data_IF_701771145035
#
_entry.id   IF_701771145035
#
_cell.length_a   1.000
_cell.length_b   1.000
_cell.length_c   1.000
_cell.angle_alpha   90.00
_cell.angle_beta   90.00
_cell.angle_gamma   90.00
#
_symmetry.space_group_name_H-M   'P 1'
#
loop_
_entity.id
_entity.type
_entity.pdbx_description
1 polymer ?
#
# COMPACT_ATOMS: atom_id res chain seq x y z
N UNK A 1 -34.52 70.43 -13.31
CA UNK A 1 -34.26 70.20 -14.51
C UNK A 1 -33.06 68.67 -14.06
N UNK A 2 -34.02 67.74 -14.87
CA UNK A 2 -33.73 66.18 -14.12
C UNK A 2 -32.53 65.98 -14.65
N UNK A 3 -31.61 65.09 -13.92
CA UNK A 3 -30.18 64.63 -14.39
C UNK A 3 -30.55 63.07 -13.71
N UNK A 4 -30.38 62.09 -14.86
CA UNK A 4 -30.89 60.71 -14.80
C UNK A 4 -29.44 59.76 -14.41
N UNK A 5 -29.01 59.40 -13.18
CA UNK A 5 -27.37 58.63 -13.44
C UNK A 5 -28.23 57.12 -13.17
N UNK A 6 -27.54 56.74 -14.62
CA UNK A 6 -27.12 55.36 -15.22
C UNK A 6 -26.38 54.34 -13.70
N UNK A 7 -27.29 53.47 -13.62
CA UNK A 7 -26.68 52.03 -12.79
C UNK A 7 -25.63 51.24 -13.74
N UNK A 8 -24.62 51.25 -14.15
CA UNK A 8 -24.22 50.13 -14.73
C UNK A 8 -23.88 48.66 -13.69
N UNK A 9 -24.69 47.59 -14.18
CA UNK A 9 -24.77 46.48 -13.33
C UNK A 9 -23.68 45.89 -14.20
N UNK A 10 -22.19 45.03 -13.00
CA UNK A 10 -21.71 44.54 -13.56
C UNK A 10 -21.88 43.27 -12.74
N UNK A 11 -22.65 42.33 -13.81
CA UNK A 11 -22.88 40.42 -12.70
C UNK A 11 -21.50 39.76 -13.05
N UNK A 12 -21.00 39.94 -12.10
CA UNK A 12 -20.07 39.05 -11.81
C UNK A 12 -20.48 37.43 -11.46
N UNK A 13 -20.97 36.59 -12.10
CA UNK A 13 -21.58 34.94 -12.36
C UNK A 13 -20.13 34.12 -11.61
N UNK A 14 -20.03 33.50 -10.47
CA UNK A 14 -19.33 32.30 -10.34
C UNK A 14 -19.35 31.52 -11.00
N UNK A 15 -18.09 31.34 -11.92
CA UNK A 15 -17.56 30.08 -12.56
C UNK A 15 -17.57 29.14 -11.55
N UNK A 16 -18.41 28.27 -10.90
CA UNK A 16 -17.93 26.91 -10.36
C UNK A 16 -17.90 25.97 -11.10
N UNK A 17 -16.65 25.99 -11.71
CA UNK A 17 -16.11 24.78 -12.65
C UNK A 17 -15.49 23.80 -11.14
N UNK A 18 -17.00 22.78 -11.10
CA UNK A 18 -17.07 21.36 -10.31
C UNK A 18 -16.76 20.67 -11.42
N UNK A 19 -15.05 20.47 -11.61
CA UNK A 19 -14.48 19.26 -11.90
C UNK A 19 -15.37 18.03 -11.83
N UNK A 20 -16.02 17.22 -12.60
CA UNK A 20 -16.95 16.40 -12.31
C UNK A 20 -15.85 15.39 -11.83
N UNK A 21 -16.61 14.57 -10.67
CA UNK A 21 -15.87 13.72 -10.13
C UNK A 21 -16.40 12.46 -10.83
N UNK A 22 -15.00 11.35 -11.77
CA UNK A 22 -14.87 10.66 -12.38
C UNK A 22 -15.70 9.73 -11.25
N UNK A 23 -16.80 9.06 -11.47
CA UNK A 23 -17.63 8.08 -10.82
C UNK A 23 -16.08 6.57 -11.28
N UNK A 24 -16.12 6.33 -10.02
CA UNK A 24 -15.42 4.90 -9.63
C UNK A 24 -15.72 3.55 -10.22
N UNK A 25 -15.00 3.00 -11.32
CA UNK A 25 -15.24 2.73 -12.74
C UNK A 25 -15.90 0.97 -12.04
N UNK A 26 -17.22 0.79 -11.84
CA UNK A 26 -17.46 -0.68 -11.72
C UNK A 26 -16.97 -2.14 -11.75
N UNK A 27 -16.50 -2.69 -10.84
CA UNK A 27 -15.71 -3.70 -11.25
C UNK A 27 -13.89 -4.06 -11.06
N UNK A 28 -13.82 -2.38 -10.99
CA UNK A 28 -11.87 -2.28 -11.07
C UNK A 28 -11.25 -2.88 -9.37
N UNK A 29 -10.49 -3.94 -9.85
CA UNK A 29 -9.80 -3.97 -8.50
C UNK A 29 -8.22 -3.25 -8.09
N UNK A 30 -8.09 -2.51 -7.27
CA UNK A 30 -6.39 -2.57 -7.04
C UNK A 30 -6.03 -3.10 -5.52
N UNK A 31 -4.95 -3.93 -6.21
CA UNK A 31 -4.09 -4.31 -5.25
C UNK A 31 -3.35 -3.65 -4.50
N UNK A 32 -3.21 -3.25 -3.50
CA UNK A 32 -2.26 -2.28 -2.94
C UNK A 32 -1.06 -2.56 -2.59
N UNK A 33 -0.83 -3.89 -2.79
CA UNK A 33 0.32 -4.39 -2.52
C UNK A 33 0.79 -5.26 -3.15
N UNK A 34 2.01 -5.37 -4.11
CA UNK A 34 2.51 -6.58 -4.64
C UNK A 34 3.74 -6.48 -5.13
N UNK A 35 4.61 -7.78 -5.42
CA UNK A 35 5.82 -7.69 -6.40
C UNK A 35 5.74 -7.90 -7.58
N UNK A 36 4.58 -7.90 -7.76
CA UNK A 36 4.64 -7.83 -9.76
C UNK A 36 4.99 -6.78 -10.44
N UNK A 37 5.78 -7.88 -11.59
CA UNK A 37 7.13 -7.23 -12.74
C UNK A 37 8.52 -6.74 -11.46
N UNK A 38 8.67 -7.56 -10.61
CA UNK A 38 9.54 -7.33 -10.26
C UNK A 38 11.11 -7.98 -11.13
N UNK A 39 12.37 -7.45 -10.95
CA UNK A 39 13.20 -7.46 -11.55
C UNK A 39 13.46 -9.25 -11.48
N UNK A 40 13.89 -9.93 -12.00
CA UNK A 40 13.82 -11.80 -12.05
C UNK A 40 15.66 -11.58 -11.82
N UNK A 41 16.04 -12.79 -11.79
CA UNK A 41 17.58 -12.60 -11.58
C UNK A 41 18.52 -12.30 -12.52
N UNK A 42 17.73 -13.01 -13.91
CA UNK A 42 17.82 -12.39 -15.43
C UNK A 42 18.10 -11.38 -15.43
N UNK A 43 17.42 -10.26 -14.54
CA UNK A 43 17.34 -9.08 -15.02
C UNK A 43 16.36 -8.24 -15.77
N UNK A 44 15.20 -9.59 -16.15
CA UNK A 44 14.01 -9.54 -17.21
C UNK A 44 13.27 -9.38 -15.76
N UNK A 45 11.82 -7.98 -16.38
CA UNK A 45 10.75 -7.99 -15.74
C UNK A 45 9.80 -8.98 -16.02
N UNK A 46 8.75 -9.76 -14.91
CA UNK A 46 8.03 -10.52 -15.21
C UNK A 46 6.71 -9.99 -16.14
N UNK A 47 6.73 -9.37 -17.18
CA UNK A 47 5.72 -9.18 -17.96
C UNK A 47 4.27 -10.27 -17.76
N UNK A 48 5.14 -11.50 -18.06
CA UNK A 48 3.66 -12.60 -18.05
C UNK A 48 3.24 -12.03 -17.04
N UNK A 49 3.23 -12.18 -15.81
CA UNK A 49 2.49 -11.60 -14.55
C UNK A 49 1.53 -10.20 -14.81
N UNK A 50 2.15 -9.25 -15.59
CA UNK A 50 1.19 -7.98 -15.54
C UNK A 50 0.60 -7.86 -16.80
N UNK A 51 0.69 -8.85 -17.64
CA UNK A 51 -0.04 -9.51 -18.64
C UNK A 51 -1.82 -9.92 -18.79
N UNK A 52 -1.63 -10.30 -16.90
CA UNK A 52 -2.96 -11.04 -16.49
C UNK A 52 -3.81 -9.88 -15.72
N UNK A 53 -2.98 -8.39 -15.46
CA UNK A 53 -3.89 -7.73 -14.51
C UNK A 53 -5.26 -7.01 -15.82
N UNK A 54 -5.16 -6.72 -16.62
CA UNK A 54 -6.55 -6.71 -17.87
C UNK A 54 -7.45 -6.92 -17.60
N UNK A 55 -6.81 -8.78 -17.90
CA UNK A 55 -8.08 -9.81 -18.23
C UNK A 55 -8.82 -10.00 -17.13
N UNK A 56 -8.21 -9.51 -16.02
CA UNK A 56 -8.56 -10.11 -14.74
C UNK A 56 -9.08 -8.98 -13.73
N UNK A 57 -9.74 -7.35 -14.74
CA UNK A 57 -10.23 -6.54 -13.57
C UNK A 57 -8.90 -5.66 -12.96
N UNK A 58 -7.95 -5.97 -12.72
CA UNK A 58 -7.04 -5.36 -12.37
C UNK A 58 -6.99 -3.72 -13.15
N UNK A 59 -7.34 -2.56 -12.22
CA UNK A 59 -6.82 -1.30 -12.91
C UNK A 59 -5.65 -0.74 -12.38
N UNK A 60 -5.11 -1.50 -11.35
CA UNK A 60 -3.41 -0.67 -10.54
C UNK A 60 -3.53 -1.79 -9.51
N UNK A 61 -1.75 -2.13 -9.88
CA UNK A 61 -1.28 -2.67 -9.13
C UNK A 61 -0.24 -2.20 -8.34
N UNK A 62 -0.20 -1.80 -7.26
CA UNK A 62 0.74 -1.09 -6.21
C UNK A 62 2.28 -2.06 -6.23
N UNK A 63 3.03 -1.88 -6.91
CA UNK A 63 4.30 -2.40 -7.27
C UNK A 63 5.62 -2.09 -5.97
N UNK A 64 6.10 -2.78 -5.48
CA UNK A 64 6.77 -2.46 -4.19
C UNK A 64 8.31 -2.72 -4.73
N UNK A 65 9.48 -1.80 -4.54
CA UNK A 65 10.46 -2.17 -4.23
C UNK A 65 10.83 -2.47 -2.95
N UNK A 66 11.61 -3.53 -2.76
CA UNK A 66 12.12 -3.98 -1.40
C UNK A 66 13.88 -2.93 -1.66
N UNK A 67 13.37 -2.25 -0.40
CA UNK A 67 15.04 -1.19 0.33
C UNK A 67 15.74 -2.56 0.93
N UNK A 68 15.41 -2.94 1.49
CA UNK A 68 16.67 -4.17 2.60
C UNK A 68 16.95 -5.15 2.50
N UNK A 69 17.08 -5.50 0.84
CA UNK A 69 17.02 -7.23 -0.03
C UNK A 69 18.75 -7.04 0.06
N UNK A 70 18.96 -6.17 0.17
CA UNK A 70 20.65 -6.48 0.20
C UNK A 70 21.27 -6.80 2.02
N UNK A 71 20.37 -6.86 2.49
CA UNK A 71 20.81 -6.97 3.71
C UNK A 71 20.15 -8.41 4.46
N UNK A 72 19.27 -9.46 3.89
CA UNK A 72 17.89 -9.93 4.35
C UNK A 72 18.31 -11.06 3.53
N UNK A 73 18.57 -12.34 3.95
CA UNK A 73 18.25 -13.83 3.12
C UNK A 73 16.93 -14.88 3.96
N UNK A 74 16.61 -15.65 3.46
CA UNK A 74 16.08 -16.88 3.83
C UNK A 74 16.76 -17.69 4.40
N UNK A 75 16.51 -17.55 5.98
CA UNK A 75 17.46 -19.01 6.53
C UNK A 75 16.34 -20.01 6.33
N UNK A 76 17.29 -21.26 6.21
CA UNK A 76 17.22 -22.20 5.69
C UNK A 76 16.49 -23.55 6.75
N UNK A 77 16.67 -23.29 7.86
CA UNK A 77 16.30 -23.50 8.70
C UNK A 77 14.70 -23.55 9.27
N UNK A 78 15.02 -21.96 9.82
CA UNK A 78 13.56 -21.49 9.87
C UNK A 78 12.56 -21.35 8.70
N UNK A 79 12.91 -21.04 7.75
CA UNK A 79 12.29 -20.79 6.60
C UNK A 79 11.77 -18.73 6.88
N UNK A 80 12.53 -18.11 8.15
CA UNK A 80 12.22 -17.08 7.72
C UNK A 80 13.02 -15.96 7.17
N UNK A 81 12.65 -14.99 6.62
CA UNK A 81 13.77 -13.86 6.19
C UNK A 81 14.05 -13.03 7.03
N UNK A 82 15.43 -13.07 7.64
CA UNK A 82 16.45 -12.27 8.81
C UNK A 82 17.29 -11.67 8.26
N UNK A 83 17.98 -10.30 9.01
CA UNK A 83 18.80 -9.99 8.89
C UNK A 83 20.09 -11.43 8.59
N UNK A 84 21.30 -10.83 7.43
CA UNK A 84 22.43 -12.07 7.66
C UNK A 84 23.60 -11.14 7.51
N UNK A 85 23.38 -9.73 7.00
CA UNK A 85 24.92 -8.82 6.76
C UNK A 85 24.57 -7.71 7.69
N UNK A 86 25.16 -6.36 7.68
CA UNK A 86 25.27 -5.07 7.44
C UNK A 86 24.88 -4.62 6.07
N UNK A 87 24.68 -3.85 5.53
CA UNK A 87 24.26 -3.12 4.36
C UNK A 87 25.66 -2.48 4.46
N UNK A 88 25.94 -1.84 3.30
CA UNK A 88 27.38 -0.87 2.72
C UNK A 88 26.58 0.28 2.31
N UNK A 89 27.21 1.21 2.67
CA UNK A 89 26.38 2.90 2.32
C UNK A 89 25.89 2.76 0.45
N UNK A 90 24.85 2.88 0.34
CA UNK A 90 24.28 3.75 -0.67
C UNK A 90 23.54 2.34 -1.54
N UNK A 91 23.70 0.64 -0.78
CA UNK A 91 22.85 -0.21 -1.33
C UNK A 91 22.02 -0.43 -1.25
N UNK A 92 20.97 -0.16 -0.31
CA UNK A 92 19.69 0.24 -0.08
C UNK A 92 19.09 1.05 -1.22
N UNK A 93 19.45 2.13 -1.49
CA UNK A 93 19.39 2.88 -2.76
C UNK A 93 19.86 2.58 -3.94
N UNK A 94 20.62 1.83 -4.42
CA UNK A 94 20.86 0.65 -5.35
C UNK A 94 19.85 -0.20 -5.41
N UNK A 95 19.32 -0.82 -4.37
CA UNK A 95 18.75 -1.94 -5.14
C UNK A 95 17.29 -1.06 -5.11
N UNK A 96 16.36 -0.29 -4.22
CA UNK A 96 15.39 0.73 -4.84
C UNK A 96 15.72 1.52 -6.27
N UNK A 97 16.34 1.70 -6.66
CA UNK A 97 17.16 2.48 -8.07
C UNK A 97 16.49 1.01 -8.71
N UNK A 98 17.61 0.06 -8.80
CA UNK A 98 16.89 -1.07 -9.64
C UNK A 98 15.91 -1.67 -9.61
N UNK A 99 14.70 -2.07 -8.63
CA UNK A 99 13.39 -2.07 -8.80
C UNK A 99 12.52 -1.17 -9.72
N UNK A 100 12.57 0.36 -9.15
CA UNK A 100 11.94 1.07 -9.58
C UNK A 100 12.53 1.29 -11.70
N UNK A 101 13.39 0.97 -11.47
CA UNK A 101 13.97 1.30 -12.91
C UNK A 101 13.38 -0.33 -13.95
N UNK A 102 13.18 -1.23 -13.10
CA UNK A 102 12.62 -2.45 -13.88
C UNK A 102 10.84 -2.47 -13.69
N UNK A 103 10.23 -1.57 -12.75
CA UNK A 103 9.14 -1.15 -12.79
C UNK A 103 8.38 -0.08 -14.66
N UNK A 104 9.41 0.64 -14.60
CA UNK A 104 9.78 1.56 -15.36
C UNK A 104 9.51 0.92 -16.92
N UNK A 105 10.94 -0.22 -16.95
CA UNK A 105 11.01 -0.86 -18.69
C UNK A 105 10.36 -2.01 -18.43
N UNK A 106 9.15 -2.57 -17.61
CA UNK A 106 7.89 -2.68 -18.08
C UNK A 106 7.16 -2.77 -19.09
N UNK A 107 7.12 -1.80 -19.32
CA UNK A 107 6.07 -1.14 -20.67
C UNK A 107 4.68 -0.61 -20.16
N UNK A 108 4.14 -0.64 -18.73
CA UNK A 108 3.31 -0.30 -18.65
C UNK A 108 2.87 1.19 -18.11
N UNK A 109 1.98 1.69 -18.15
CA UNK A 109 1.87 2.83 -17.53
C UNK A 109 2.11 3.39 -16.09
N UNK A 110 2.88 4.12 -15.82
CA UNK A 110 2.73 4.38 -14.09
C UNK A 110 1.49 5.47 -13.79
N UNK A 111 0.80 5.29 -12.69
CA UNK A 111 0.03 5.65 -12.44
C UNK A 111 0.71 7.02 -11.10
N UNK A 112 0.45 8.66 -11.53
CA UNK A 112 1.09 9.21 -10.30
C UNK A 112 0.08 10.19 -9.79
N UNK A 113 -1.20 9.64 -10.23
CA UNK A 113 -2.54 10.34 -9.61
C UNK A 113 -3.75 9.67 -9.66
N UNK A 114 -4.37 10.00 -8.69
CA UNK A 114 -5.72 8.95 -8.41
C UNK A 114 -6.24 8.77 -10.32
N UNK A 115 -6.50 9.94 -10.94
CA UNK A 115 -7.26 10.03 -11.72
C UNK A 115 -6.34 9.10 -13.08
N UNK A 116 -5.12 8.50 -12.91
CA UNK A 116 -4.75 7.68 -13.84
C UNK A 116 -4.94 6.26 -13.53
N UNK A 117 -5.80 6.50 -12.62
CA UNK A 117 -6.33 4.68 -12.59
C UNK A 117 -7.13 4.28 -13.34
N UNK A 118 -7.38 3.22 -14.24
CA UNK A 118 -8.00 2.98 -15.46
C UNK A 118 -8.52 1.51 -15.25
N UNK A 119 -9.52 0.82 -15.44
CA UNK A 119 -9.38 -0.86 -15.75
C UNK A 119 -9.27 -1.05 -17.29
N UNK A 120 -9.68 -0.36 -18.07
CA UNK A 120 -9.59 -0.55 -19.43
C UNK A 120 -7.89 -0.18 -20.04
N UNK A 121 -7.24 0.67 -19.09
CA UNK A 121 -6.27 0.83 -19.23
C UNK A 121 -4.87 0.73 -17.88
N UNK A 122 -4.88 -0.26 -17.74
CA UNK A 122 -4.01 -0.82 -16.34
C UNK A 122 -2.46 -0.05 -15.99
N UNK A 123 -2.54 0.04 -14.83
CA UNK A 123 -1.20 0.93 -14.31
C UNK A 123 -0.51 0.44 -13.17
N UNK A 124 0.71 0.59 -12.84
CA UNK A 124 1.43 0.30 -11.91
C UNK A 124 1.54 1.69 -11.07
N UNK A 125 1.43 1.46 -9.75
CA UNK A 125 1.67 2.73 -8.47
C UNK A 125 2.81 2.23 -8.28
N UNK A 126 3.97 3.08 -7.62
CA UNK A 126 5.28 2.63 -7.86
C UNK A 126 5.01 2.94 -5.91
N UNK A 127 5.92 2.01 -5.63
CA UNK A 127 6.13 2.16 -4.02
C UNK A 127 7.58 1.48 -3.49
N UNK A 128 7.45 1.46 -2.45
CA UNK A 128 8.59 1.49 -1.76
C UNK A 128 8.87 0.35 -0.34
N UNK A 129 9.29 -0.35 0.09
CA UNK A 129 8.89 -1.32 1.07
C UNK A 129 10.33 -1.51 1.81
N UNK A 130 10.02 -0.71 3.35
CA UNK A 130 11.30 -0.42 3.85
C UNK A 130 12.01 0.84 3.85
N UNK A 131 12.28 1.67 4.43
CA UNK A 131 12.96 3.12 4.37
C UNK A 131 14.58 2.70 4.37
N UNK A 132 14.58 1.85 4.29
CA UNK A 132 16.52 1.59 4.46
C UNK A 132 17.22 2.40 3.72
N UNK A 133 17.05 2.89 2.46
CA UNK A 133 17.06 3.21 1.90
C UNK A 133 17.16 5.12 1.82
N UNK A 134 16.95 5.52 2.85
CA UNK A 134 17.12 6.92 3.29
C UNK A 134 18.57 7.44 4.03
N UNK A 135 19.15 6.22 4.54
CA UNK A 135 20.60 6.76 5.41
C UNK A 135 20.48 8.45 5.80
N UNK A 136 19.62 7.90 6.37
CA UNK A 136 19.74 9.32 7.31
C UNK A 136 19.21 11.10 6.19
N UNK A 137 18.86 10.63 5.26
CA UNK A 137 19.02 11.48 4.65
C UNK A 137 17.78 11.82 3.81
N UNK A 138 16.69 12.97 4.60
CA UNK A 138 15.42 12.88 4.16
C UNK A 138 15.10 13.89 2.63
N UNK A 139 16.26 14.24 2.18
CA UNK A 139 15.95 14.54 0.80
C UNK A 139 15.29 13.45 -0.56
N UNK A 140 16.03 12.25 0.05
CA UNK A 140 16.23 11.17 -0.62
C UNK A 140 14.25 10.96 -0.91
N UNK A 141 13.47 11.56 -0.56
CA UNK A 141 11.70 11.11 -0.64
C UNK A 141 11.32 12.02 -1.23
N UNK A 142 11.83 13.77 -1.51
CA UNK A 142 11.66 14.69 -2.65
C UNK A 142 11.93 13.67 -3.95
N UNK A 143 13.30 12.95 -3.89
CA UNK A 143 13.95 12.76 -5.23
C UNK A 143 12.56 11.01 -5.76
N UNK A 144 12.10 10.87 -4.63
CA UNK A 144 11.22 9.35 -4.71
C UNK A 144 9.84 10.15 -5.22
N UNK A 145 9.35 10.63 -4.55
CA UNK A 145 8.25 11.72 -5.20
C UNK A 145 8.02 12.07 -6.31
N UNK A 146 9.79 13.14 -6.68
CA UNK A 146 9.63 13.47 -8.26
C UNK A 146 9.69 12.18 -9.54
N UNK A 147 10.21 11.25 -9.05
CA UNK A 147 10.48 10.10 -9.66
C UNK A 147 8.81 9.44 -10.38
N UNK A 148 8.24 9.53 -9.21
CA UNK A 148 6.43 9.12 -9.04
C UNK A 148 5.93 8.10 -8.26
N UNK A 149 7.46 7.97 -7.12
CA UNK A 149 6.52 6.46 -6.12
C UNK A 149 5.47 7.55 -5.33
N UNK A 150 4.53 6.70 -4.99
CA UNK A 150 2.94 7.23 -4.12
C UNK A 150 2.86 6.67 -2.84
N UNK A 151 3.95 5.63 -2.55
CA UNK A 151 3.76 5.21 -1.50
C UNK A 151 4.73 4.51 -0.83
N UNK A 152 5.23 4.57 0.62
CA UNK A 152 6.60 3.74 1.14
C UNK A 152 5.81 3.53 2.53
N UNK A 153 6.31 2.15 2.52
CA UNK A 153 6.36 1.47 3.92
C UNK A 153 7.81 2.12 4.62
N UNK A 154 7.60 2.30 6.11
CA UNK A 154 8.34 2.89 6.90
C UNK A 154 9.17 1.77 7.33
N UNK A 155 9.33 0.35 7.70
CA UNK A 155 9.85 -0.36 8.10
C UNK A 155 9.37 -2.35 7.11
N UNK A 156 10.44 -2.99 6.97
CA UNK A 156 10.43 -4.17 6.44
C UNK A 156 10.85 -5.54 7.38
N UNK A 157 11.61 -6.06 6.73
CA UNK A 157 12.36 -7.12 7.80
C UNK A 157 13.07 -6.65 8.87
N UNK A 158 13.79 -6.03 8.80
CA UNK A 158 15.15 -4.82 9.33
C UNK A 158 14.30 -3.79 10.53
N UNK A 159 14.41 -3.53 11.91
CA UNK A 159 14.46 -2.38 12.51
C UNK A 159 15.66 -1.08 11.93
N UNK A 160 15.27 -0.28 11.78
CA UNK A 160 16.14 0.77 10.66
C UNK A 160 16.00 1.98 11.34
N UNK A 161 16.09 3.24 10.89
CA UNK A 161 16.27 4.49 11.20
C UNK A 161 15.11 4.89 11.34
N UNK A 162 13.70 4.54 10.95
CA UNK A 162 12.62 5.27 10.70
C UNK A 162 11.78 4.76 12.04
N UNK A 163 12.11 3.42 12.46
CA UNK A 163 11.31 2.68 14.09
C UNK A 163 11.45 1.23 14.20
N UNK A 164 10.34 0.79 15.08
CA UNK A 164 10.69 -1.02 15.13
C UNK A 164 10.03 -1.57 14.11
N UNK A 165 10.07 -2.90 14.16
CA UNK A 165 9.09 -3.88 13.62
C UNK A 165 8.73 -4.68 14.35
N UNK A 166 7.11 -5.03 13.88
CA UNK A 166 6.50 -6.04 14.67
C UNK A 166 7.09 -7.50 15.17
N UNK A 167 8.06 -8.19 14.61
CA UNK A 167 8.55 -9.66 14.16
C UNK A 167 9.92 -9.73 14.98
N UNK A 168 10.73 -8.75 15.67
CA UNK A 168 11.24 -8.44 16.75
C UNK A 168 11.45 -7.77 17.71
N UNK A 169 12.30 -7.76 18.59
CA UNK A 169 12.20 -6.85 19.96
C UNK A 169 12.28 -5.57 19.72
N UNK A 170 12.06 -4.44 20.29
CA UNK A 170 11.85 -3.00 20.64
C UNK A 170 13.24 -2.82 20.31
N UNK A 171 13.83 -1.63 19.89
CA UNK A 171 15.02 -1.34 19.62
C UNK A 171 14.47 0.38 20.18
N UNK A 172 13.80 0.70 19.38
CA UNK A 172 13.61 2.76 19.62
C UNK A 172 12.71 2.92 20.56
N UNK A 173 11.60 1.67 21.04
CA UNK A 173 10.38 1.69 22.00
C UNK A 173 9.52 2.50 20.74
N UNK A 174 9.78 2.52 19.82
CA UNK A 174 8.29 3.42 18.57
C UNK A 174 8.73 4.07 17.72
N UNK A 175 8.61 5.19 16.48
CA UNK A 175 9.00 5.54 15.78
C UNK A 175 10.65 6.44 16.35
N UNK A 176 11.51 6.56 15.53
CA UNK A 176 12.40 7.80 16.17
C UNK A 176 11.90 8.85 15.84
N UNK A 177 12.88 9.90 16.09
CA UNK A 177 12.66 11.48 15.23
C UNK A 177 12.88 11.85 14.31
N UNK A 178 13.70 10.54 13.65
CA UNK A 178 14.24 10.89 12.35
C UNK A 178 12.51 10.42 11.36
N UNK A 179 12.43 8.93 11.44
CA UNK A 179 10.98 8.29 11.36
C UNK A 179 9.68 9.42 11.42
N UNK A 180 10.00 9.74 12.83
CA UNK A 180 8.29 11.21 12.47
C UNK A 180 8.57 12.04 11.56
N UNK A 181 10.07 12.73 11.61
CA UNK A 181 10.47 13.48 10.37
C UNK A 181 9.97 13.01 8.59
N UNK A 182 10.57 12.27 8.28
CA UNK A 182 10.33 11.04 7.24
C UNK A 182 8.65 11.11 7.22
N UNK A 183 7.63 10.89 8.51
CA UNK A 183 6.45 10.55 8.21
C UNK A 183 5.80 12.22 7.50
N UNK A 184 5.94 13.11 8.46
CA UNK A 184 5.87 14.32 8.13
C UNK A 184 6.08 14.58 6.62
N UNK A 185 7.52 14.38 5.96
CA UNK A 185 7.69 14.68 4.79
C UNK A 185 7.34 14.04 3.37
N UNK A 186 7.00 12.22 3.90
CA UNK A 186 5.57 11.42 3.03
C UNK A 186 4.57 12.50 2.72
N UNK A 187 3.85 13.21 3.38
CA UNK A 187 2.82 13.76 3.65
C UNK A 187 2.65 15.16 2.90
N UNK A 188 4.28 15.92 2.95
CA UNK A 188 4.36 17.04 1.97
C UNK A 188 4.51 16.71 0.70
N UNK A 189 4.99 15.69 0.39
CA UNK A 189 5.54 15.15 -1.34
C UNK A 189 4.04 14.58 -1.26
N UNK A 190 2.86 14.56 -1.23
CA UNK A 190 2.07 13.42 -1.55
C UNK A 190 2.38 12.24 -1.69
N UNK A 191 3.16 11.73 -0.75
CA UNK A 191 3.43 10.12 -0.40
C UNK A 191 2.25 9.36 0.76
N UNK A 192 1.89 8.37 0.00
CA UNK A 192 0.67 7.28 0.99
C UNK A 192 2.66 6.86 2.08
N UNK A 193 2.03 6.90 3.95
CA UNK A 193 2.52 6.48 4.34
C UNK A 193 2.15 5.07 4.92
N UNK A 194 2.79 3.64 4.85
CA UNK A 194 2.39 2.57 5.22
C UNK A 194 3.18 2.24 5.79
N UNK A 195 2.00 1.58 7.02
CA UNK A 195 2.72 1.00 8.17
C UNK A 195 2.66 -0.47 8.17
N UNK A 196 2.33 -1.16 7.42
CA UNK A 196 3.12 -3.13 7.58
C UNK A 196 4.12 -3.03 7.82
N UNK A 197 4.51 -3.93 8.32
CA UNK A 197 5.47 -4.74 9.52
C UNK A 197 6.07 -3.79 10.80
N UNK A 198 5.28 -2.78 10.73
CA UNK A 198 5.61 -1.50 11.60
C UNK A 198 5.54 -2.32 13.42
N UNK A 199 6.19 -2.12 13.92
CA UNK A 199 5.42 -2.40 15.73
C UNK A 199 4.28 -1.50 16.14
N UNK A 200 3.64 -2.23 16.87
CA UNK A 200 2.37 -1.10 17.31
C UNK A 200 3.05 0.19 18.31
N UNK A 201 3.61 0.11 18.67
CA UNK A 201 4.60 1.41 19.27
C UNK A 201 4.86 2.54 18.11
N UNK A 202 5.08 1.89 17.21
CA UNK A 202 6.21 2.22 15.81
C UNK A 202 4.36 3.04 15.23
N UNK A 203 3.31 2.61 15.62
CA UNK A 203 2.24 2.69 14.40
C UNK A 203 1.93 3.89 15.57
N UNK A 204 1.53 3.96 16.66
CA UNK A 204 1.12 5.23 17.30
C UNK A 204 1.85 6.05 17.15
N UNK A 205 3.17 5.84 17.09
CA UNK A 205 3.97 7.55 17.41
C UNK A 205 3.90 7.99 16.10
N UNK A 206 3.37 7.47 14.84
CA UNK A 206 3.36 7.54 13.71
C UNK A 206 2.10 8.29 13.08
N UNK A 207 0.87 7.71 13.93
CA UNK A 207 -0.45 8.57 14.05
C UNK A 207 -0.43 9.71 14.68
N UNK A 208 1.03 10.13 15.80
CA UNK A 208 0.88 11.36 16.30
C UNK A 208 1.44 12.38 15.29
N UNK A 209 2.43 11.88 14.35
CA UNK A 209 3.09 12.51 13.53
C UNK A 209 2.64 12.78 12.31
N UNK A 210 1.97 12.23 11.35
CA UNK A 210 0.85 11.88 10.02
C UNK A 210 -0.63 12.80 10.02
N UNK A 211 -0.35 14.03 9.21
CA UNK A 211 -1.70 14.56 8.88
C UNK A 211 -2.46 14.28 7.82
N UNK A 212 -2.31 13.00 7.28
CA UNK A 212 -2.86 12.59 6.56
C UNK A 212 -2.97 10.69 6.51
N UNK A 213 -3.77 10.21 5.87
CA UNK A 213 -4.95 9.22 6.11
C UNK A 213 -3.51 7.89 5.73
N UNK A 214 -3.35 7.01 6.57
CA UNK A 214 -2.18 6.21 6.62
C UNK A 214 -3.05 4.68 5.93
N UNK A 215 -1.71 3.67 5.23
CA UNK A 215 -2.53 2.23 5.11
C UNK A 215 -1.49 1.31 6.17
N UNK A 216 -2.10 0.04 6.06
CA UNK A 216 -1.80 -1.20 6.03
C UNK A 216 -1.57 -2.02 5.37
N UNK A 217 -0.67 -2.19 4.13
CA UNK A 217 -0.96 -2.74 2.47
C UNK A 217 -0.87 -4.14 2.58
N UNK A 218 -0.97 -4.64 3.58
CA UNK A 218 -1.02 -6.53 3.64
C UNK A 218 -0.73 -6.87 5.22
N UNK A 219 -1.87 -7.11 5.71
CA UNK A 219 -2.10 -7.78 7.52
C UNK A 219 -2.85 -8.38 7.47
N UNK A 220 -2.83 -9.26 8.25
CA UNK A 220 -4.58 -9.71 8.86
C UNK A 220 -4.79 -9.48 10.20
N UNK A 221 -5.65 -9.68 10.83
CA UNK A 221 -6.17 -9.71 12.24
C UNK A 221 -5.81 -10.76 13.34
N UNK A 222 -5.16 -10.27 14.22
CA UNK A 222 -5.14 -11.99 15.31
C UNK A 222 -5.98 -12.33 15.34
N UNK A 223 -6.26 -14.19 15.94
CA UNK A 223 -7.19 -14.89 15.31
C UNK A 223 -7.03 -15.49 16.88
N UNK A 224 -7.78 -15.15 18.07
CA UNK A 224 -7.26 -16.12 19.47
C UNK A 224 -7.65 -17.72 19.12
N UNK A 225 -7.20 -18.76 19.62
CA UNK A 225 -7.39 -20.08 19.21
C UNK A 225 -7.55 -20.37 17.65
N UNK A 226 -7.37 -19.76 17.14
CA UNK A 226 -6.66 -20.45 15.42
C UNK A 226 -5.23 -20.70 15.90
N UNK A 227 -4.82 -22.12 15.46
CA UNK A 227 -3.37 -22.90 15.13
C UNK A 227 -2.08 -21.17 14.78
N UNK A 228 -2.57 -20.52 13.79
CA UNK A 228 -1.76 -19.45 13.54
C UNK A 228 -1.74 -17.89 13.71
N UNK A 229 -2.93 -17.73 14.34
CA UNK A 229 -3.60 -17.01 15.16
C UNK A 229 -3.04 -15.93 15.52
N UNK A 230 -1.95 -16.09 16.78
CA UNK A 230 -0.84 -15.01 17.20
C UNK A 230 0.22 -14.80 16.71
N UNK A 231 0.26 -14.86 15.14
CA UNK A 231 1.60 -14.54 15.00
C UNK A 231 1.94 -12.86 15.14
N UNK A 232 3.36 -12.32 15.43
CA UNK A 232 3.74 -11.15 15.49
C UNK A 232 3.48 -10.83 14.25
N UNK A 233 3.55 -10.81 13.32
CA UNK A 233 2.62 -9.96 11.73
C UNK A 233 1.27 -9.94 11.91
N UNK A 234 0.73 -10.59 12.76
CA UNK A 234 -0.89 -10.13 12.75
C UNK A 234 -1.53 -9.12 13.77
N UNK A 235 -2.17 -7.87 13.11
CA UNK A 235 -2.33 -6.98 13.91
C UNK A 235 -2.91 -7.30 15.20
N UNK A 236 -3.20 -6.67 15.81
CA UNK A 236 -3.98 -6.56 17.40
C UNK A 236 -5.39 -5.61 17.40
N UNK A 237 -5.97 -5.97 17.75
CA UNK A 237 -7.21 -4.67 17.58
C UNK A 237 -7.03 -3.49 17.60
N UNK A 238 -6.10 -2.55 18.87
CA UNK A 238 -5.71 -1.50 19.03
C UNK A 238 -4.50 -1.03 17.77
N UNK A 239 -3.91 -2.22 16.99
CA UNK A 239 -3.08 -1.98 15.82
C UNK A 239 -4.17 -1.38 14.68
N UNK A 240 -5.30 -2.13 14.11
CA UNK A 240 -6.07 -2.11 13.30
C UNK A 240 -6.65 -0.19 13.70
N UNK A 241 -7.59 -0.19 15.14
CA UNK A 241 -7.91 0.76 15.47
C UNK A 241 -7.24 2.32 14.84
N UNK A 242 -6.10 2.63 15.43
CA UNK A 242 -4.97 3.19 14.67
C UNK A 242 -5.36 3.53 13.65
N UNK A 243 -4.77 2.41 12.43
CA UNK A 243 -5.27 3.04 10.95
C UNK A 243 -6.62 3.44 10.51
N UNK A 244 -7.62 3.16 11.26
CA UNK A 244 -8.80 3.56 11.31
C UNK A 244 -8.63 5.32 11.69
N UNK A 245 -8.32 5.14 12.73
CA UNK A 245 -8.57 6.62 13.40
C UNK A 245 -7.60 7.96 12.58
N UNK A 246 -6.76 7.40 11.15
CA UNK A 246 -6.46 8.33 10.31
C UNK A 246 -7.47 8.18 8.88
N UNK A 247 -8.52 7.36 9.14
CA UNK A 247 -9.09 7.16 8.30
C UNK A 247 -8.50 6.33 7.07
N UNK A 248 -7.36 5.61 7.39
CA UNK A 248 -6.76 4.58 6.43
C UNK A 248 -7.49 3.27 6.40
N UNK A 249 -6.92 2.51 5.48
CA UNK A 249 -7.30 0.71 4.67
C UNK A 249 -5.88 -0.04 5.15
N UNK A 250 -6.87 -1.04 6.11
CA UNK A 250 -5.84 -2.12 6.12
C UNK A 250 -6.03 -3.52 4.76
N UNK A 251 -5.41 -3.84 3.80
CA UNK A 251 -5.42 -5.01 3.35
C UNK A 251 -5.03 -6.08 3.54
N UNK A 252 -5.93 -6.89 3.12
CA UNK A 252 -6.25 -8.03 3.43
C UNK A 252 -5.07 -9.09 2.50
N UNK A 253 -4.46 -9.99 3.55
CA UNK A 253 -3.02 -10.22 3.04
C UNK A 253 -2.89 -11.80 2.61
N UNK A 254 -2.38 -12.54 1.80
CA UNK A 254 -2.67 -14.53 1.69
C UNK A 254 -0.89 -14.51 2.52
N UNK A 255 -1.39 -14.61 4.05
CA UNK A 255 -0.61 -14.66 4.96
C UNK A 255 0.92 -15.91 4.61
N UNK A 256 1.80 -16.26 4.73
CA UNK A 256 3.07 -17.26 4.64
C UNK A 256 2.51 -18.39 5.32
N UNK A 257 1.56 -18.36 6.35
CA UNK A 257 1.76 -18.90 7.65
C UNK A 257 0.31 -19.94 7.76
N UNK A 258 -0.82 -19.46 6.94
CA UNK A 258 -2.18 -19.58 7.17
C UNK A 258 -2.12 -20.67 6.07
N UNK A 259 -2.13 -22.24 6.72
CA UNK A 259 -2.15 -23.20 5.90
C UNK A 259 -3.96 -23.12 4.74
N UNK A 260 -4.69 -22.38 5.18
CA UNK A 260 -5.75 -21.92 4.26
C UNK A 260 -5.53 -21.55 3.38
N UNK A 261 -4.58 -20.65 2.74
CA UNK A 261 -4.20 -20.24 1.87
C UNK A 261 -4.99 -18.89 1.19
N UNK A 262 -5.43 -19.33 -0.05
CA UNK A 262 -6.66 -18.05 -0.68
C UNK A 262 -7.84 -17.85 0.25
N UNK A 263 -8.73 -19.03 0.91
CA UNK A 263 -9.90 -19.03 1.73
C UNK A 263 -9.67 -18.74 2.87
N UNK A 264 -7.93 -18.94 3.37
CA UNK A 264 -7.63 -18.05 4.73
C UNK A 264 -7.73 -16.26 4.28
N UNK A 265 -7.15 -15.98 3.24
CA UNK A 265 -6.86 -14.54 3.24
C UNK A 265 -8.73 -14.23 2.95
N UNK A 266 -9.77 -14.88 2.44
CA UNK A 266 -11.26 -14.37 1.82
C UNK A 266 -11.79 -14.59 3.82
N UNK A 267 -11.60 -15.26 4.78
CA UNK A 267 -11.83 -15.35 5.23
C UNK A 267 -11.17 -14.16 6.45
N UNK A 268 -9.50 -13.47 6.73
CA UNK A 268 -9.65 -12.37 7.54
C UNK A 268 -10.23 -11.18 6.82
N UNK A 269 -10.38 -11.33 5.63
CA UNK A 269 -10.65 -10.21 4.65
C UNK A 269 -12.30 -9.95 5.78
N UNK A 270 -13.65 -11.26 5.38
CA UNK A 270 -14.13 -10.80 6.28
C UNK A 270 -14.24 -10.20 7.76
N UNK A 271 -12.81 -11.01 8.78
CA UNK A 271 -12.80 -10.86 9.61
C UNK A 271 -12.39 -8.91 9.62
N UNK A 272 -11.85 -8.50 9.14
CA UNK A 272 -11.08 -7.67 9.18
C UNK A 272 -12.54 -6.73 8.95
N UNK A 273 -13.58 -6.46 7.86
CA UNK A 273 -14.52 -6.10 7.45
C UNK A 273 -15.08 -6.13 8.93
N UNK A 274 -15.87 -6.98 9.62
CA UNK A 274 -16.37 -6.83 10.81
C UNK A 274 -16.07 -6.44 11.75
N UNK A 275 -14.66 -6.14 11.92
CA UNK A 275 -13.61 -5.37 12.97
C UNK A 275 -13.65 -4.02 13.07
N UNK A 276 -13.20 -3.77 11.37
CA UNK A 276 -13.14 -2.23 11.70
C UNK A 276 -13.84 -1.43 10.58
N UNK A 277 -14.78 -1.95 10.13
CA UNK A 277 -15.83 -1.70 8.96
C UNK A 277 -15.40 -2.00 7.28
N UNK A 278 -16.09 -1.62 6.82
CA UNK A 278 -15.96 -1.82 5.26
C UNK A 278 -15.40 -0.55 4.80
N UNK A 279 -15.64 0.36 4.78
CA UNK A 279 -14.80 1.87 4.54
C UNK A 279 -13.13 1.33 4.52
N UNK A 280 -12.62 0.87 5.36
CA UNK A 280 -11.08 0.77 6.05
C UNK A 280 -10.25 -0.73 5.66
N UNK A 281 -10.62 -1.27 4.62
CA UNK A 281 -10.44 -2.81 4.27
C UNK A 281 -10.18 -2.18 2.56
N UNK A 282 -9.05 -2.86 2.23
CA UNK A 282 -8.52 -3.31 0.76
C UNK A 282 -7.97 -4.98 0.49
N UNK A 283 -7.62 -4.77 -0.67
CA UNK A 283 -6.69 -6.43 -1.20
C UNK A 283 -5.45 -5.79 -1.07
N UNK A 284 -4.56 -6.25 -0.45
CA UNK A 284 -3.32 -6.44 -0.61
C UNK A 284 -2.27 -7.84 -0.70
N UNK A 285 -2.22 -8.40 -1.66
CA UNK A 285 -2.05 -9.84 -1.75
C UNK A 285 -0.81 -10.08 -1.39
N UNK A 286 0.54 -9.28 -1.84
CA UNK A 286 2.16 -9.67 -1.28
C UNK A 286 2.20 -10.37 -2.48
N UNK A 287 1.93 -10.99 -3.60
CA UNK A 287 1.89 -11.55 -4.80
C UNK A 287 3.09 -10.83 -5.66
N UNK A 288 3.86 -12.13 -6.26
CA UNK A 288 3.73 -13.32 -5.84
C UNK A 288 5.21 -13.67 -5.13
N UNK A 289 5.42 -13.21 -4.10
CA UNK A 289 6.50 -13.69 -2.73
C UNK A 289 5.47 -14.58 -1.83
N UNK A 290 6.66 -15.52 -1.42
CA UNK A 290 6.13 -16.62 -0.19
C UNK A 290 5.30 -16.95 -0.97
N UNK A 291 3.65 -17.80 -0.10
CA UNK A 291 2.65 -18.49 -0.29
C UNK A 291 2.15 -18.13 -1.67
N UNK A 292 2.25 -16.59 -1.88
CA UNK A 292 1.50 -16.41 -3.12
C UNK A 292 1.98 -16.16 -4.03
N UNK A 293 3.20 -16.99 -4.44
CA UNK A 293 3.68 -17.68 -5.68
C UNK A 293 3.19 -18.61 -5.95
N UNK A 294 2.88 -19.31 -5.31
CA UNK A 294 1.88 -21.23 -5.65
C UNK A 294 0.33 -20.78 -5.84
N UNK A 295 -0.18 -19.95 -4.63
CA UNK A 295 -1.58 -19.68 -4.68
C UNK A 295 -2.04 -18.44 -5.33
N UNK A 296 -1.60 -17.75 -5.55
CA UNK A 296 -1.41 -16.31 -6.61
C UNK A 296 -0.49 -16.19 -7.15
N UNK A 297 0.14 -17.11 -8.55
CA UNK A 297 1.50 -16.52 -9.03
C UNK A 297 0.88 -15.11 -9.95
N UNK A 298 -0.06 -15.03 -10.08
CA UNK A 298 -0.58 -14.01 -11.22
C UNK A 298 -1.79 -13.22 -10.31
N UNK A 299 -2.39 -12.87 -11.36
CA UNK A 299 -3.81 -11.82 -11.07
C UNK A 299 -5.00 -12.42 -11.41
N UNK A 300 -5.22 -13.89 -11.89
CA UNK A 300 -6.31 -14.83 -12.28
C UNK A 300 -6.90 -15.02 -11.29
N UNK A 301 -6.49 -15.28 -9.73
CA UNK A 301 -7.57 -15.59 -8.45
C UNK A 301 -8.18 -14.37 -7.98
N UNK A 302 -7.85 -13.29 -8.50
CA UNK A 302 -8.28 -11.80 -7.74
C UNK A 302 -10.41 -12.06 -8.10
N UNK A 303 -10.38 -12.43 -8.97
CA UNK A 303 -11.89 -12.71 -9.16
C UNK A 303 -12.81 -13.77 -7.96
N UNK A 304 -11.68 -14.37 -7.41
CA UNK A 304 -12.49 -15.41 -6.41
C UNK A 304 -12.28 -14.76 -5.00
N UNK A 305 -12.19 -13.32 -4.87
CA UNK A 305 -12.34 -12.57 -3.65
C UNK A 305 -13.03 -12.14 -3.79
N UNK A 306 -13.49 -11.61 -5.06
CA UNK A 306 -15.02 -10.44 -5.58
C UNK A 306 -15.73 -11.61 -5.45
N UNK A 307 -16.00 -13.02 -5.89
CA UNK A 307 -16.96 -13.90 -6.14
C UNK A 307 -17.40 -14.31 -4.60
N UNK A 308 -16.50 -14.21 -3.62
CA UNK A 308 -16.55 -14.85 -2.13
C UNK A 308 -17.27 -13.47 -1.44
N UNK A 309 -17.26 -12.08 -1.62
CA UNK A 309 -17.78 -10.44 -1.49
C UNK A 309 -19.12 -11.04 -1.55
N UNK A 310 -19.63 -11.35 -3.12
CA UNK A 310 -20.77 -11.60 -3.47
C UNK A 310 -21.55 -12.78 -2.94
N UNK A 311 -20.88 -13.80 -2.66
CA UNK A 311 -21.73 -15.20 -2.35
C UNK A 311 -21.75 -15.36 -0.62
N UNK A 312 -21.20 -13.92 0.00
CA UNK A 312 -21.62 -13.14 1.29
C UNK A 312 -22.52 -12.78 1.42
N UNK A 313 -23.27 -11.89 0.27
CA UNK A 313 -24.01 -10.81 -0.23
C UNK A 313 -23.67 -9.53 0.12
N UNK A 314 -22.56 -9.62 -0.24
CA UNK A 314 -22.40 -7.63 -0.10
C UNK A 314 -23.04 -7.52 -1.29
N UNK A 315 -23.32 -5.96 -1.73
CA UNK A 315 -23.89 -5.30 -2.47
C UNK A 315 -23.06 -4.73 -3.36
N UNK A 316 -22.92 -4.49 -4.39
CA UNK A 316 -21.87 -3.97 -5.51
C UNK A 316 -21.54 -2.61 -5.10
N UNK A 317 -22.10 -1.74 -4.69
CA UNK A 317 -20.98 -0.59 -4.09
C UNK A 317 -19.81 -0.95 -2.60
N UNK A 318 -20.35 -2.27 -2.09
CA UNK A 318 -19.76 -2.66 -1.14
C UNK A 318 -18.74 -3.14 -1.37
N UNK A 319 -18.43 -3.90 -2.68
CA UNK A 319 -17.60 -4.49 -3.27
C UNK A 319 -16.66 -3.74 -3.87
N UNK A 320 -17.30 -2.43 -4.54
CA UNK A 320 -16.54 -1.56 -4.73
C UNK A 320 -15.34 -0.79 -4.11
N UNK A 321 -16.13 -1.16 -2.81
CA UNK A 321 -15.56 -0.17 -1.67
C UNK A 321 -14.21 -0.76 -1.63
N UNK A 322 -14.31 -2.17 -1.01
CA UNK A 322 -13.22 -2.89 -0.65
C UNK A 322 -12.23 -3.19 -1.88
N UNK A 323 -12.61 -3.20 -2.93
CA UNK A 323 -12.08 -3.31 -4.54
C UNK A 323 -10.66 -2.40 -4.62
N UNK A 324 -11.55 -1.28 -4.53
CA UNK A 324 -10.54 0.07 -5.15
C UNK A 324 -11.21 1.38 -4.43
N UNK A 325 -12.50 1.39 -4.13
CA UNK A 325 -12.68 2.37 -3.74
C UNK A 325 -12.09 3.31 -2.55
N UNK A 326 -11.69 2.38 -1.34
CA UNK A 326 -11.04 2.88 -0.10
C UNK A 326 -9.94 3.44 -0.48
N UNK A 327 -9.07 2.42 -1.02
CA UNK A 327 -7.73 2.97 -1.64
C UNK A 327 -7.46 3.89 -1.97
N UNK A 328 -8.31 4.05 -2.77
CA UNK A 328 -8.88 5.75 -4.02
C UNK A 328 -9.08 6.45 -3.24
N UNK A 329 -9.56 6.43 -1.97
CA UNK A 329 -10.25 7.44 -1.38
C UNK A 329 -8.72 7.97 -0.25
N UNK A 330 -7.65 7.26 0.31
CA UNK A 330 -6.90 7.69 0.52
C UNK A 330 -5.72 8.75 -0.21
N UNK A 331 -5.40 7.59 -1.98
CA UNK A 331 -4.47 8.14 -2.28
C UNK A 331 -5.33 9.21 -2.74
N UNK A 332 -6.42 9.99 -3.18
CA UNK A 332 -6.66 11.51 -3.05
C UNK A 332 -6.68 12.20 -2.32
N UNK A 333 -6.82 11.47 -0.89
CA UNK A 333 -6.75 12.74 0.22
C UNK A 333 -5.08 12.76 0.66
N UNK A 334 -4.28 12.12 0.31
CA UNK A 334 -2.67 12.43 0.40
C UNK A 334 -2.37 12.87 -0.91
N UNK A 335 -2.97 12.83 -2.27
CA UNK A 335 -2.54 13.80 -3.23
C UNK A 335 -2.79 15.16 -3.43
N UNK A 336 -4.30 15.34 -2.53
CA UNK A 336 -4.76 16.72 -2.97
C UNK A 336 -4.91 17.37 -1.29
#
# INVERSE_FOLDING_TARGET
MRNQGVWCKTGLTPNSQTTPRRSIQRGMIIDMHTHAGRPRRTGDVDRAVLATMAPNGIGAAVVAAIADIPMIRRNPETKRLEKFRDGDPGECMAAVENYLSSFEAAGMRIAREPGDIRIDDPSLVLAIEGCDFLEGNLDRLDAMAARGVRSIQLTHYLVNETGDIQTEPPVHGGPTAFGAAAVRRMNQCGIIVDVAHCSEDTVKGVVGATSKPILCTHANLKEPGHPDGDHPRYLSPDYARMVVETDGVIGAWIAVLWREKLPGMIRQLFRTIDAVGIDHVGIGTDMPAGVAATEMPDFSRHQEIVAAMRDRGMTAEEVEKVCSGNWLRVFNKVRG
#
